data_IF_015474374781
#
_entry.id   IF_015474374781
#
_cell.length_a   1.000
_cell.length_b   1.000
_cell.length_c   1.000
_cell.angle_alpha   90.00
_cell.angle_beta   90.00
_cell.angle_gamma   90.00
#
_symmetry.space_group_name_H-M   'P 1'
#
loop_
_entity.id
_entity.type
_entity.pdbx_description
1 polymer ?
#
# COMPACT_ATOMS: atom_id res chain seq x y z
N UNK A 1 10.43 1.96 1.39
CA UNK A 1 9.45 2.08 2.00
C UNK A 1 7.94 0.96 1.91
N UNK A 2 7.74 0.94 0.37
CA UNK A 2 6.77 -0.20 -0.23
C UNK A 2 6.72 -1.61 0.47
N UNK A 3 7.66 -2.08 0.47
CA UNK A 3 8.51 -3.15 1.22
C UNK A 3 8.40 -4.07 2.33
N UNK A 4 8.86 -2.60 2.91
CA UNK A 4 8.60 -2.76 4.27
C UNK A 4 7.14 -2.51 5.27
N UNK A 5 6.76 -1.84 4.47
CA UNK A 5 5.43 -1.88 4.90
C UNK A 5 4.36 -3.16 4.74
N UNK A 6 4.43 -4.12 3.73
CA UNK A 6 4.32 -5.35 3.33
C UNK A 6 4.56 -6.20 4.13
N UNK A 7 6.14 -6.17 4.94
CA UNK A 7 6.49 -6.87 5.73
C UNK A 7 5.71 -7.15 7.19
N UNK A 8 5.72 -5.18 7.46
CA UNK A 8 5.09 -5.33 8.88
C UNK A 8 3.59 -5.54 9.14
N UNK A 9 2.78 -5.39 8.04
CA UNK A 9 1.63 -5.43 7.64
C UNK A 9 1.51 -7.60 7.66
N UNK A 10 2.46 -8.34 7.22
CA UNK A 10 2.13 -9.38 7.66
C UNK A 10 2.55 -9.69 8.80
N UNK A 11 3.52 -9.20 9.63
CA UNK A 11 3.80 -9.23 10.74
C UNK A 11 2.43 -9.06 11.90
N UNK A 12 1.84 -8.07 11.68
CA UNK A 12 0.55 -7.79 12.27
C UNK A 12 -0.32 -9.24 11.87
N UNK A 13 -0.15 -9.41 10.75
CA UNK A 13 -1.41 -10.45 10.35
C UNK A 13 -1.07 -11.49 10.96
N UNK A 14 0.10 -12.12 11.00
CA UNK A 14 1.06 -13.17 12.33
C UNK A 14 0.37 -13.61 13.52
N UNK A 15 0.76 -12.21 14.08
CA UNK A 15 0.52 -12.21 15.19
C UNK A 15 -1.41 -12.03 16.02
N UNK A 16 -2.19 -11.51 14.80
CA UNK A 16 -3.77 -11.04 15.20
C UNK A 16 -3.63 -12.80 15.46
N UNK A 17 -3.16 -13.78 14.23
CA UNK A 17 -4.15 -15.05 13.81
C UNK A 17 -3.47 -16.04 14.83
N UNK A 18 -1.72 -15.58 15.49
CA UNK A 18 -1.48 -16.43 16.61
C UNK A 18 -1.92 -16.14 17.54
N UNK A 19 -2.60 -15.20 17.97
CA UNK A 19 -3.15 -15.07 19.15
C UNK A 19 -4.69 -15.25 19.25
N UNK A 20 -5.70 -15.10 17.59
CA UNK A 20 -6.97 -15.92 17.43
C UNK A 20 -6.70 -17.30 17.91
N UNK A 21 -6.04 -18.18 17.44
CA UNK A 21 -5.30 -19.26 17.60
C UNK A 21 -5.07 -19.68 18.94
N UNK A 22 -4.09 -19.08 19.93
CA UNK A 22 -4.16 -19.31 21.08
C UNK A 22 -5.75 -19.21 21.76
N UNK A 23 -6.08 -18.03 21.75
CA UNK A 23 -7.73 -17.76 22.49
C UNK A 23 -8.66 -19.06 22.28
N UNK A 24 -8.59 -19.86 20.80
CA UNK A 24 -9.29 -20.60 20.37
C UNK A 24 -9.28 -21.80 20.73
N UNK A 25 -7.66 -22.68 21.33
CA UNK A 25 -7.17 -23.62 21.74
C UNK A 25 -6.63 -23.67 22.62
N UNK A 26 -6.62 -22.63 23.47
CA UNK A 26 -6.06 -22.72 25.20
C UNK A 26 -7.04 -21.64 25.70
N UNK A 27 -7.09 -21.89 26.79
CA UNK A 27 -8.20 -20.70 28.28
C UNK A 27 -7.06 -20.17 28.94
N UNK A 28 -6.96 -18.81 28.03
CA UNK A 28 -6.09 -17.87 28.63
C UNK A 28 -6.53 -16.79 29.01
N UNK A 29 -6.07 -16.52 30.80
CA UNK A 29 -6.25 -15.35 31.71
C UNK A 29 -5.27 -14.56 31.36
N UNK A 30 -5.41 -13.05 31.37
CA UNK A 30 -4.80 -12.19 31.04
C UNK A 30 -5.02 -11.19 31.87
N UNK A 31 -3.83 -10.86 32.58
CA UNK A 31 -3.29 -10.40 33.81
C UNK A 31 -2.44 -9.71 33.54
N UNK A 32 -2.56 -8.02 34.02
CA UNK A 32 -1.31 -6.90 34.31
C UNK A 32 -0.83 -6.70 35.49
N UNK A 33 0.27 -6.29 35.92
CA UNK A 33 0.77 -5.62 36.97
C UNK A 33 1.69 -4.59 36.57
N UNK A 34 1.57 -3.68 37.22
CA UNK A 34 2.40 -2.67 37.54
C UNK A 34 3.48 -2.26 38.74
N UNK A 35 4.85 -1.42 38.86
CA UNK A 35 5.64 -1.59 39.29
C UNK A 35 5.24 0.12 39.84
N UNK A 36 4.22 0.89 39.37
CA UNK A 36 4.34 2.30 39.63
C UNK A 36 3.05 2.35 40.31
N UNK A 37 2.47 1.51 41.18
CA UNK A 37 1.04 1.33 41.75
C UNK A 37 0.28 2.33 41.36
N UNK A 38 -0.16 2.01 39.89
CA UNK A 38 -0.92 2.55 39.41
C UNK A 38 -2.79 2.21 39.92
N UNK A 39 -3.46 3.08 39.96
CA UNK A 39 -4.79 2.77 40.49
C UNK A 39 -4.93 2.14 39.23
N UNK A 40 -6.22 1.57 39.42
CA UNK A 40 -7.88 0.25 38.67
C UNK A 40 -7.97 1.79 37.57
N UNK A 41 -8.45 2.83 38.41
CA UNK A 41 -9.27 3.99 37.75
C UNK A 41 -7.94 4.41 36.53
N UNK A 42 -6.53 4.54 36.83
CA UNK A 42 -6.00 5.10 36.25
C UNK A 42 -5.69 4.20 34.60
N UNK A 43 -5.71 2.53 34.98
CA UNK A 43 -5.60 1.96 33.84
C UNK A 43 -7.33 2.11 33.24
N UNK A 44 -8.10 2.70 33.88
CA UNK A 44 -9.30 2.24 33.20
C UNK A 44 -9.65 3.34 31.85
N UNK A 45 -9.32 4.66 32.67
CA UNK A 45 -9.26 6.05 31.68
C UNK A 45 -7.88 5.70 30.27
N UNK A 46 -6.53 4.78 30.42
CA UNK A 46 -6.34 4.30 29.47
C UNK A 46 -6.52 3.73 28.46
N UNK A 47 -7.78 1.93 29.05
CA UNK A 47 -8.25 1.37 28.16
C UNK A 47 -9.36 2.53 27.34
N UNK A 48 -10.05 3.66 27.99
CA UNK A 48 -10.88 4.21 27.04
C UNK A 48 -10.28 4.89 26.24
N UNK A 49 -9.29 5.48 26.42
CA UNK A 49 -8.74 6.56 25.52
C UNK A 49 -8.41 5.88 24.54
N UNK A 50 -7.75 4.16 24.58
CA UNK A 50 -7.43 3.68 23.71
C UNK A 50 -8.31 2.67 22.67
N UNK A 51 -9.96 2.79 23.64
CA UNK A 51 -10.80 2.14 22.58
C UNK A 51 -11.59 3.23 22.37
N UNK A 52 -11.24 4.43 21.89
CA UNK A 52 -11.75 5.93 21.58
C UNK A 52 -12.33 5.12 19.74
N UNK A 53 -11.47 4.87 18.95
CA UNK A 53 -11.85 4.72 17.62
C UNK A 53 -12.98 3.22 17.52
N UNK A 54 -12.85 2.41 18.11
CA UNK A 54 -13.97 1.51 18.30
C UNK A 54 -14.96 1.45 19.66
N UNK A 55 -14.78 1.89 20.92
CA UNK A 55 -15.72 1.77 21.84
C UNK A 55 -17.26 2.19 21.17
N UNK A 56 -17.76 2.89 20.43
CA UNK A 56 -19.03 2.90 19.55
C UNK A 56 -19.57 2.10 18.82
N UNK A 57 -18.46 1.34 18.23
CA UNK A 57 -18.83 -0.05 17.25
C UNK A 57 -19.37 -1.55 18.42
N UNK A 58 -18.31 -1.47 19.19
CA UNK A 58 -18.19 -2.77 19.90
C UNK A 58 -17.61 -2.41 21.26
N UNK A 59 -18.97 -1.94 22.14
CA UNK A 59 -18.78 -1.72 23.39
C UNK A 59 -18.45 -2.61 24.35
N UNK A 60 -18.68 -4.28 23.82
CA UNK A 60 -18.13 -4.86 24.58
C UNK A 60 -16.70 -5.26 24.93
N UNK A 61 -16.04 -4.78 23.81
CA UNK A 61 -14.67 -4.97 24.10
C UNK A 61 -13.52 -4.35 24.54
N UNK A 62 -14.41 -3.10 25.53
CA UNK A 62 -13.76 -2.06 26.51
C UNK A 62 -13.80 -3.06 27.88
N UNK A 63 -12.93 -2.91 28.30
CA UNK A 63 -12.36 -3.23 30.13
C UNK A 63 -13.39 -2.92 30.82
N UNK A 64 -14.47 -3.04 31.78
CA UNK A 64 -14.72 -2.13 32.52
C UNK A 64 -14.16 -1.99 33.86
N UNK A 65 -14.30 -1.44 34.79
CA UNK A 65 -13.65 -1.50 36.05
C UNK A 65 -13.35 -2.84 37.08
N UNK A 66 -14.47 -3.58 36.67
CA UNK A 66 -14.34 -5.51 37.42
C UNK A 66 -13.67 -5.90 36.98
N UNK A 67 -13.64 -6.00 35.40
CA UNK A 67 -12.75 -6.18 35.35
C UNK A 67 -11.24 -6.99 35.13
N UNK A 68 -10.45 -5.09 35.23
CA UNK A 68 -9.36 -4.29 35.40
C UNK A 68 -9.09 -5.04 36.58
N UNK A 69 -9.82 -4.79 37.74
CA UNK A 69 -9.12 -4.89 39.01
C UNK A 69 -9.32 -6.52 39.33
N UNK A 70 -10.43 -6.84 39.15
CA UNK A 70 -9.67 -8.72 38.75
C UNK A 70 -8.31 -9.55 37.91
N UNK A 71 -8.63 -8.58 37.29
CA UNK A 71 -7.04 -9.16 36.23
C UNK A 71 -5.69 -8.43 36.72
N UNK A 72 -6.14 -7.45 38.06
CA UNK A 72 -5.04 -6.92 38.68
C UNK A 72 -3.91 -8.29 39.47
N UNK A 73 -2.56 -8.37 39.01
CA UNK A 73 -1.77 -9.55 39.47
C UNK A 73 -0.71 -8.78 40.14
N UNK A 74 -1.07 -9.70 41.62
CA UNK A 74 0.30 -9.08 42.55
C UNK A 74 1.04 -10.15 43.07
N UNK A 75 2.58 -9.61 42.12
CA UNK A 75 3.56 -10.28 42.28
C UNK A 75 4.31 -10.85 43.74
N UNK A 76 4.10 -9.85 44.94
CA UNK A 76 4.59 -10.16 45.40
C UNK A 76 3.96 -11.41 46.80
N UNK A 77 2.95 -11.35 46.61
CA UNK A 77 2.05 -12.34 47.27
C UNK A 77 2.53 -13.70 47.56
N UNK A 78 3.10 -14.56 46.47
CA UNK A 78 3.80 -15.98 45.98
C UNK A 78 2.24 -16.85 46.12
N UNK A 79 1.42 -15.94 46.93
CA UNK A 79 0.11 -17.29 46.54
C UNK A 79 -0.55 -17.24 45.38
N UNK A 80 0.29 -18.37 44.25
CA UNK A 80 -0.74 -18.87 43.36
C UNK A 80 -2.78 -18.75 43.87
N UNK A 81 -2.77 -17.75 43.82
CA UNK A 81 -4.29 -17.82 43.72
C UNK A 81 -4.80 -18.29 42.29
N UNK A 82 -5.04 -20.04 43.19
CA UNK A 82 -6.04 -21.31 42.66
C UNK A 82 -7.20 -20.24 42.05
N UNK A 83 -7.15 -19.57 40.69
CA UNK A 83 -8.13 -18.77 40.04
C UNK A 83 -9.10 -19.67 39.54
N UNK A 84 -10.65 -19.69 40.59
CA UNK A 84 -12.28 -20.02 40.07
C UNK A 84 -11.66 -20.50 38.00
N UNK A 85 -12.27 -21.43 37.50
CA UNK A 85 -12.73 -21.40 36.86
C UNK A 85 -13.34 -20.45 36.14
N UNK A 86 -14.33 -19.51 36.65
CA UNK A 86 -15.31 -18.44 36.47
C UNK A 86 -14.60 -17.07 36.46
N UNK A 87 -13.57 -17.41 37.42
CA UNK A 87 -12.79 -16.08 37.24
C UNK A 87 -11.85 -16.09 35.86
N UNK A 88 -11.08 -17.16 35.95
CA UNK A 88 -10.46 -17.54 34.46
C UNK A 88 -11.03 -17.21 33.27
N UNK A 89 -12.46 -17.49 33.02
CA UNK A 89 -12.84 -17.03 31.89
C UNK A 89 -13.58 -15.34 31.63
N UNK A 90 -13.50 -14.67 33.14
CA UNK A 90 -13.75 -13.07 32.70
C UNK A 90 -12.50 -12.95 32.77
N UNK A 91 -11.38 -13.21 33.23
CA UNK A 91 -10.49 -12.53 32.88
C UNK A 91 -9.44 -12.95 30.86
N UNK A 92 -10.24 -14.04 30.69
CA UNK A 92 -10.08 -13.87 28.76
C UNK A 92 -10.84 -12.79 28.11
N UNK A 93 -12.05 -12.39 28.80
CA UNK A 93 -12.76 -10.75 28.09
C UNK A 93 -11.42 -9.86 27.36
N UNK A 94 -10.72 -9.76 28.15
CA UNK A 94 -9.30 -8.85 27.45
C UNK A 94 -8.86 -9.23 26.29
N UNK A 95 -9.20 -10.59 25.76
CA UNK A 95 -8.70 -10.50 24.36
C UNK A 95 -9.43 -9.48 23.28
N UNK A 96 -10.60 -8.91 23.44
CA UNK A 96 -11.08 -8.47 21.97
C UNK A 96 -10.77 -7.27 22.28
N UNK A 97 -9.98 -6.87 23.29
CA UNK A 97 -9.75 -5.18 23.67
C UNK A 97 -8.32 -5.28 22.84
N UNK A 98 -7.21 -6.23 22.56
CA UNK A 98 -5.95 -6.89 22.64
C UNK A 98 -5.76 -6.85 20.98
N UNK A 99 -6.99 -8.06 20.09
CA UNK A 99 -7.18 -7.82 19.00
C UNK A 99 -7.86 -6.73 18.46
N UNK A 100 -8.46 -6.16 18.92
CA UNK A 100 -9.27 -3.97 18.19
C UNK A 100 -8.13 -3.61 18.31
N UNK A 101 -7.07 -3.73 19.34
CA UNK A 101 -5.70 -2.41 19.16
C UNK A 101 -4.94 -3.08 18.64
N UNK A 102 -4.65 -4.50 18.66
CA UNK A 102 -3.85 -4.53 17.42
C UNK A 102 -4.20 -4.17 16.30
N UNK A 103 -5.81 -4.24 15.59
CA UNK A 103 -5.99 -4.10 14.52
C UNK A 103 -6.59 -2.34 13.84
N UNK A 104 -6.87 -1.65 14.84
CA UNK A 104 -6.44 -0.66 14.97
C UNK A 104 -5.22 0.83 15.15
N UNK A 105 -4.44 -0.22 15.91
CA UNK A 105 -3.22 0.65 16.22
C UNK A 105 -2.23 0.09 15.17
N UNK A 106 -2.45 -1.38 15.11
CA UNK A 106 -0.76 -2.03 14.26
C UNK A 106 -1.37 -1.86 12.97
N UNK A 107 -2.87 -2.52 12.37
CA UNK A 107 -2.68 -2.96 10.72
C UNK A 107 -3.45 -1.75 10.52
N UNK A 108 -4.12 -1.56 11.01
CA UNK A 108 -4.84 -0.21 9.90
C UNK A 108 -4.07 1.19 9.12
N UNK A 109 -3.03 1.55 10.48
CA UNK A 109 -2.21 2.45 9.98
C UNK A 109 -1.22 1.85 8.64
N UNK A 110 -0.53 1.13 9.17
CA UNK A 110 -0.05 0.07 8.01
C UNK A 110 -0.53 0.12 7.08
N UNK A 111 -1.78 -0.16 6.62
CA UNK A 111 -2.59 -0.32 5.71
C UNK A 111 -2.67 0.91 4.20
N UNK A 112 -3.11 2.09 5.39
CA UNK A 112 -3.36 3.06 5.14
C UNK A 112 -2.01 3.88 4.34
N UNK A 113 -1.02 3.59 5.30
CA UNK A 113 0.26 3.99 4.29
C UNK A 113 1.14 3.46 3.23
N UNK A 114 0.58 1.69 3.40
CA UNK A 114 0.48 0.86 2.16
C UNK A 114 -0.08 1.24 1.47
N UNK A 115 -1.28 1.65 0.81
CA UNK A 115 -2.52 2.25 -0.13
C UNK A 115 -1.75 3.51 -0.36
N UNK A 116 -1.01 4.30 0.42
CA UNK A 116 -0.87 5.41 0.16
C UNK A 116 0.70 5.44 -0.57
N UNK A 117 1.48 4.51 -0.64
CA UNK A 117 2.82 4.58 -0.96
C UNK A 117 2.35 3.93 -2.53
N UNK A 118 1.26 2.81 -2.54
CA UNK A 118 1.31 2.00 -3.56
C UNK A 118 0.69 3.32 -4.68
N UNK A 119 -0.44 4.26 -3.92
CA UNK A 119 -0.66 5.06 -4.87
C UNK A 119 0.30 6.06 -5.43
N UNK A 120 1.17 6.33 -4.66
CA UNK A 120 2.14 7.18 -4.96
C UNK A 120 3.46 7.24 -6.44
N UNK A 121 3.44 5.26 -5.63
CA UNK A 121 4.35 4.67 -6.77
C UNK A 121 3.99 4.91 -8.44
N UNK A 122 2.31 4.58 -8.30
CA UNK A 122 2.00 4.38 -9.75
C UNK A 122 1.73 5.96 -10.29
N UNK A 123 1.72 6.82 -9.69
CA UNK A 123 1.59 8.44 -10.14
C UNK A 123 2.77 8.44 -10.58
N UNK A 124 4.19 8.58 -9.95
CA UNK A 124 5.39 8.79 -10.39
C UNK A 124 5.53 7.64 -11.60
N UNK A 125 5.53 6.20 -11.68
CA UNK A 125 5.97 5.53 -12.83
C UNK A 125 5.21 5.85 -14.03
N UNK A 126 4.35 5.93 -14.07
CA UNK A 126 2.91 6.69 -15.18
C UNK A 126 4.24 7.87 -15.71
N UNK A 127 4.32 8.69 -14.45
CA UNK A 127 5.01 10.70 -15.15
C UNK A 127 6.35 9.69 -15.94
N UNK A 128 7.43 8.91 -14.81
CA UNK A 128 8.46 8.66 -15.16
C UNK A 128 8.82 8.22 -16.95
N UNK A 129 7.43 7.36 -17.12
CA UNK A 129 7.38 6.40 -18.39
C UNK A 129 7.20 7.54 -19.02
N UNK A 130 6.15 8.74 -19.18
CA UNK A 130 5.70 9.91 -19.73
C UNK A 130 6.18 10.31 -20.48
N UNK A 131 7.54 10.98 -19.29
CA UNK A 131 8.78 11.73 -19.79
C UNK A 131 10.15 11.18 -20.51
N UNK A 132 10.03 9.64 -20.65
CA UNK A 132 10.96 9.22 -21.10
C UNK A 132 11.52 9.62 -22.79
N UNK A 133 12.74 9.94 -22.96
CA UNK A 133 12.52 10.62 -24.34
C UNK A 133 12.58 9.13 -25.32
N UNK A 134 13.00 8.12 -24.81
CA UNK A 134 12.83 6.83 -25.79
C UNK A 134 11.29 6.72 -25.58
N UNK A 135 10.27 7.21 -24.83
CA UNK A 135 8.66 6.16 -25.59
C UNK A 135 8.66 8.06 -26.26
N UNK A 136 9.04 8.84 -26.46
CA UNK A 136 8.38 9.87 -27.20
C UNK A 136 8.93 9.77 -28.48
N UNK A 137 10.10 8.61 -28.96
CA UNK A 137 10.41 8.20 -30.06
C UNK A 137 9.68 7.00 -30.73
N UNK A 138 9.18 6.60 -29.60
CA UNK A 138 8.44 5.35 -30.77
C UNK A 138 7.46 5.74 -30.34
N UNK A 139 6.74 6.66 -29.98
CA UNK A 139 5.38 6.76 -29.94
C UNK A 139 5.23 7.64 -31.23
N UNK A 140 6.46 9.02 -31.63
CA UNK A 140 6.50 9.79 -32.71
C UNK A 140 6.70 8.11 -34.30
N UNK A 141 7.51 7.43 -33.88
CA UNK A 141 7.54 6.25 -34.96
C UNK A 141 6.35 5.88 -34.77
N UNK A 142 5.95 4.95 -34.19
CA UNK A 142 4.16 4.97 -34.88
C UNK A 142 3.34 5.14 -35.19
N UNK A 143 3.09 7.21 -34.93
CA UNK A 143 2.32 7.83 -35.34
C UNK A 143 2.47 8.29 -36.74
N UNK A 144 3.88 8.46 -37.11
CA UNK A 144 4.39 8.55 -38.75
C UNK A 144 4.03 7.41 -39.22
N UNK A 145 4.22 6.38 -39.21
CA UNK A 145 3.33 5.22 -39.69
C UNK A 145 2.01 4.58 -39.95
N UNK A 146 1.57 5.18 -39.16
CA UNK A 146 -0.08 5.84 -39.54
C UNK A 146 -0.48 6.56 -40.40
N UNK A 147 0.24 7.33 -40.46
CA UNK A 147 0.07 9.33 -41.20
C UNK A 147 0.20 8.50 -43.05
N UNK A 148 1.17 7.42 -42.99
CA UNK A 148 2.12 6.50 -44.21
C UNK A 148 0.50 6.45 -44.85
N UNK A 149 -0.19 5.13 -44.28
CA UNK A 149 -1.08 5.01 -44.75
C UNK A 149 -2.52 5.48 -45.03
N UNK A 150 -2.76 7.07 -44.77
CA UNK A 150 -3.82 7.01 -45.37
C UNK A 150 -3.73 7.94 -46.72
N UNK A 151 -2.53 7.83 -47.12
CA UNK A 151 -2.28 8.58 -48.45
C UNK A 151 -2.31 7.68 -49.80
N UNK A 152 -2.94 6.40 -49.38
CA UNK A 152 -3.41 5.61 -50.35
C UNK A 152 -4.61 5.73 -51.17
N UNK A 153 -5.54 6.44 -51.44
CA UNK A 153 -6.34 6.20 -52.08
C UNK A 153 -6.21 6.38 -53.73
N UNK A 154 -6.75 5.19 -54.24
CA UNK A 154 -6.85 4.96 -55.83
C UNK A 154 -7.90 5.79 -56.31
N UNK A 155 -7.36 7.00 -57.11
CA UNK A 155 -8.39 7.39 -57.49
C UNK A 155 -7.75 8.98 -58.19
N UNK A 156 -6.42 8.74 -59.47
CA UNK A 156 -6.95 9.61 -60.65
C UNK A 156 -5.82 9.56 -61.61
N UNK A 157 -5.92 8.38 -62.41
CA UNK A 157 -5.18 8.33 -63.51
C UNK A 157 -5.84 9.61 -64.51
N UNK A 158 -4.75 10.51 -64.64
CA UNK A 158 -5.00 11.53 -65.48
C UNK A 158 -3.65 11.38 -66.72
N UNK A 159 -3.66 9.97 -67.24
CA UNK A 159 -2.63 10.15 -68.60
C UNK A 159 -3.56 11.76 -69.64
N UNK A 160 -2.15 12.50 -69.17
CA UNK A 160 -2.03 13.01 -70.69
C UNK A 160 -1.21 13.37 -71.17
N UNK A 161 -1.20 12.47 -72.57
CA UNK A 161 -0.45 12.33 -73.53
C UNK A 161 0.59 13.91 -74.19
N UNK A 162 1.55 13.57 -74.53
CA UNK A 162 2.26 14.69 -75.64
C UNK A 162 2.67 15.63 -75.23
N UNK A 163 4.31 15.46 -75.42
CA UNK A 163 5.16 16.41 -76.71
C UNK A 163 6.66 16.16 -76.36
N UNK A 164 6.94 15.62 -77.17
CA UNK A 164 7.67 16.47 -78.40
C UNK A 164 9.24 15.93 -78.46
N UNK A 165 10.06 15.22 -79.09
CA UNK A 165 11.28 15.22 -79.16
C UNK A 165 11.69 16.35 -79.90
N UNK A 166 12.85 17.00 -79.77
CA UNK A 166 13.50 17.61 -80.87
C UNK A 166 15.15 17.88 -79.92
N UNK A 167 16.09 17.01 -80.30
CA UNK A 167 17.54 17.13 -80.46
C UNK A 167 18.15 18.32 -81.28
N UNK A 168 18.98 19.39 -80.25
CA UNK A 168 19.75 20.56 -80.71
C UNK A 168 20.78 20.26 -79.95
N UNK A 169 21.87 19.95 -80.60
CA UNK A 169 23.29 20.24 -80.50
C UNK A 169 23.93 21.80 -80.22
N UNK A 170 24.98 21.64 -79.77
CA UNK A 170 25.96 22.19 -79.80
C UNK A 170 26.91 22.91 -78.30
N UNK A 171 27.90 21.99 -78.25
CA UNK A 171 29.43 22.57 -78.05
C UNK A 171 29.83 23.41 -76.96
N UNK A 172 31.06 22.65 -76.14
CA UNK A 172 31.82 23.43 -75.95
C UNK A 172 31.93 25.00 -75.15
N UNK A 173 32.51 24.45 -73.85
CA UNK A 173 34.02 25.01 -73.69
C UNK A 173 34.69 24.77 -72.81
N UNK A 174 35.73 24.20 -72.97
CA UNK A 174 36.80 24.20 -71.45
C UNK A 174 36.94 25.06 -71.12
N UNK A 175 37.22 25.51 -69.95
CA UNK A 175 38.04 26.61 -69.47
C UNK A 175 38.86 25.83 -67.79
N UNK A 176 39.68 25.18 -68.04
CA UNK A 176 40.73 25.11 -67.18
C UNK A 176 41.40 26.10 -66.97
N UNK A 177 41.65 26.51 -65.35
CA UNK A 177 42.58 26.82 -64.63
C UNK A 177 42.53 26.84 -62.96
N UNK A 178 43.46 26.05 -62.42
CA UNK A 178 44.49 25.69 -61.92
C UNK A 178 44.70 27.41 -60.80
N UNK A 179 45.37 27.31 -60.04
CA UNK A 179 46.20 27.42 -58.67
C UNK A 179 45.62 28.64 -58.11
N UNK A 180 45.55 29.01 -56.61
CA UNK A 180 46.30 28.70 -56.09
C UNK A 180 45.70 28.45 -54.51
#
# INVERSE_FOLDING_TARGET
LWQAQRLALAYHAGLLITLLLLVSFQDLAFGWSSTLALETESIHRLTLWMSWPWHNLVPQAVPDLGLIDASRYFRIQGQVQVLSVETAQELGFWWQFIVLSILFYGVFPRFVLWAICKRQLRQHCRLAIASHPEVERIVSRLSAHSVSTRSLEPGESRFDKTQDFAPDSRSSNLKVNSLD
#
